data_IF_449771348459
#
_entry.id   IF_449771348459
#
_cell.length_a   1.000
_cell.length_b   1.000
_cell.length_c   1.000
_cell.angle_alpha   90.00
_cell.angle_beta   90.00
_cell.angle_gamma   90.00
#
_symmetry.space_group_name_H-M   'P 1'
#
loop_
_entity.id
_entity.type
_entity.pdbx_description
1 polymer ?
#
# COMPACT_ATOMS: atom_id res chain seq x y z
N UNK A 1 45.16 1.47 -14.26
CA UNK A 1 44.16 2.57 -14.30
C UNK A 1 42.55 1.67 -14.21
N UNK A 2 42.84 0.86 -14.28
CA UNK A 2 41.53 0.27 -14.94
C UNK A 2 40.54 0.14 -13.32
N UNK A 3 41.53 -0.65 -12.43
CA UNK A 3 40.52 -1.00 -10.88
C UNK A 3 40.20 0.45 -10.23
N UNK A 4 40.88 1.67 -10.23
CA UNK A 4 40.51 3.06 -9.74
C UNK A 4 38.68 2.98 -9.90
N UNK A 5 38.62 3.67 -11.49
CA UNK A 5 37.36 3.37 -11.99
C UNK A 5 36.46 2.20 -12.02
N UNK A 6 36.66 1.00 -11.84
CA UNK A 6 35.63 -0.01 -11.47
C UNK A 6 35.41 0.24 -10.55
N UNK A 7 36.46 0.77 -9.37
CA UNK A 7 36.13 0.42 -7.76
C UNK A 7 34.87 2.13 -7.35
N UNK A 8 35.00 3.06 -8.24
CA UNK A 8 34.28 4.62 -8.73
C UNK A 8 33.03 3.73 -8.77
N UNK A 9 33.09 3.36 -10.09
CA UNK A 9 31.66 2.74 -10.49
C UNK A 9 31.06 1.72 -9.89
N UNK A 10 31.30 0.77 -8.92
CA UNK A 10 30.93 -0.08 -7.53
C UNK A 10 30.47 0.71 -6.87
N UNK A 11 30.85 2.22 -6.82
CA UNK A 11 30.35 3.26 -5.25
C UNK A 11 28.98 3.54 -5.80
N UNK A 12 29.31 4.15 -7.20
CA UNK A 12 28.33 5.03 -7.47
C UNK A 12 26.93 4.66 -7.69
N UNK A 13 27.00 2.97 -8.41
CA UNK A 13 25.76 2.10 -8.35
C UNK A 13 25.40 1.64 -7.34
N UNK A 14 26.25 1.49 -5.76
CA UNK A 14 25.99 0.84 -4.51
C UNK A 14 24.97 2.36 -3.65
N UNK A 15 25.68 3.57 -4.45
CA UNK A 15 24.71 4.24 -4.00
C UNK A 15 23.02 4.49 -4.58
N UNK A 16 23.53 4.79 -5.47
CA UNK A 16 22.03 4.13 -6.32
C UNK A 16 20.94 3.42 -6.32
N UNK A 17 21.83 2.05 -6.26
CA UNK A 17 20.65 0.97 -5.35
C UNK A 17 20.34 1.12 -3.79
N UNK A 18 20.99 1.89 -3.08
CA UNK A 18 20.37 2.33 -1.54
C UNK A 18 19.66 3.57 -1.57
N UNK A 19 19.61 4.45 -2.87
CA UNK A 19 19.13 5.82 -2.81
C UNK A 19 17.95 5.13 -3.31
N UNK A 20 17.59 4.40 -4.04
CA UNK A 20 16.05 4.38 -5.42
C UNK A 20 15.58 3.38 -3.94
N UNK A 21 16.30 2.31 -3.18
CA UNK A 21 15.25 1.60 -2.12
C UNK A 21 14.91 2.37 -1.15
N UNK A 22 15.80 3.34 -0.43
CA UNK A 22 15.10 4.01 0.33
C UNK A 22 13.97 4.78 -0.26
N UNK A 23 13.81 5.22 -0.95
CA UNK A 23 12.54 5.78 -1.48
C UNK A 23 11.42 4.75 -2.15
N UNK A 24 11.84 3.90 -2.91
CA UNK A 24 10.77 2.64 -2.28
C UNK A 24 10.22 2.05 -1.73
N UNK A 25 10.73 2.38 -0.54
CA UNK A 25 10.45 1.93 1.27
C UNK A 25 9.44 2.05 1.73
N UNK A 26 8.78 3.29 1.69
CA UNK A 26 7.80 3.49 2.22
C UNK A 26 6.64 3.17 0.67
N UNK A 27 6.57 3.36 -0.27
CA UNK A 27 6.08 3.66 -1.12
C UNK A 27 5.15 2.14 -1.16
N UNK A 28 6.40 1.01 -1.17
CA UNK A 28 5.96 -0.55 -0.78
C UNK A 28 4.64 -1.02 0.08
N UNK A 29 5.86 -0.34 1.35
CA UNK A 29 4.61 -0.15 2.47
C UNK A 29 3.26 0.78 2.33
N UNK A 30 3.30 1.56 2.07
CA UNK A 30 1.52 1.98 0.93
C UNK A 30 1.22 1.33 0.62
N UNK A 31 1.51 0.23 -0.95
CA UNK A 31 1.28 -0.46 -1.55
C UNK A 31 0.62 -1.74 -1.07
N UNK A 32 1.85 -2.31 -0.04
CA UNK A 32 0.80 -3.23 0.75
C UNK A 32 -0.22 -2.69 1.95
N UNK A 33 -0.22 -1.74 2.47
CA UNK A 33 -1.28 -1.62 3.01
C UNK A 33 -2.32 -1.57 2.28
N UNK A 34 -2.69 -0.89 1.14
CA UNK A 34 -3.42 -0.96 0.11
C UNK A 34 -4.09 -1.91 -0.04
N UNK A 35 -3.03 -3.34 -1.10
CA UNK A 35 -3.37 -4.85 -1.04
C UNK A 35 -4.58 -5.34 0.09
N UNK A 36 -3.81 -5.01 1.03
CA UNK A 36 -3.97 -5.48 2.58
C UNK A 36 -5.33 -5.35 2.62
N UNK A 37 -5.64 -3.57 2.52
CA UNK A 37 -7.13 -3.34 2.62
C UNK A 37 -8.34 -3.82 1.82
N UNK A 38 -7.80 -3.60 0.96
CA UNK A 38 -8.72 -3.91 -0.73
C UNK A 38 -8.89 -5.37 -0.82
N UNK A 39 -8.20 -5.98 -0.38
CA UNK A 39 -8.13 -7.62 -0.43
C UNK A 39 -9.12 -7.36 0.61
N UNK A 40 -8.99 -7.33 2.25
CA UNK A 40 -10.25 -7.88 3.31
C UNK A 40 -11.31 -6.78 2.88
N UNK A 41 -11.65 -6.02 1.92
CA UNK A 41 -13.24 -5.26 2.11
C UNK A 41 -13.36 -5.71 1.13
N UNK A 42 -13.02 -6.71 -0.40
CA UNK A 42 -13.50 -7.51 -1.31
C UNK A 42 -14.11 -8.85 -0.44
N UNK A 43 -13.31 -9.28 0.01
CA UNK A 43 -13.62 -10.58 0.62
C UNK A 43 -14.80 -10.26 1.27
N UNK A 44 -14.96 -9.25 2.45
CA UNK A 44 -15.95 -8.80 3.29
C UNK A 44 -17.13 -8.89 2.62
N UNK A 45 -17.15 -7.54 1.73
CA UNK A 45 -18.30 -7.35 0.63
C UNK A 45 -18.83 -8.64 0.36
N UNK A 46 -17.76 -9.58 -0.91
CA UNK A 46 -18.54 -10.83 -1.32
C UNK A 46 -19.22 -11.46 -0.47
N UNK A 47 -19.41 -11.45 0.99
CA UNK A 47 -19.80 -12.45 1.93
C UNK A 47 -21.38 -11.40 2.41
N UNK A 48 -21.79 -10.10 1.88
CA UNK A 48 -22.73 -9.09 2.15
C UNK A 48 -23.96 -9.49 1.56
N UNK A 49 -24.64 -9.79 2.17
CA UNK A 49 -26.50 -9.86 1.23
C UNK A 49 -26.73 -8.95 0.29
N UNK A 50 -26.26 -7.47 1.04
CA UNK A 50 -26.78 -6.48 0.63
C UNK A 50 -25.45 -5.76 -0.79
N UNK A 51 -25.10 -6.33 -0.92
CA UNK A 51 -24.35 -6.29 -2.32
C UNK A 51 -23.93 -7.41 -3.04
N UNK A 52 -24.23 -8.34 -2.94
CA UNK A 52 -24.85 -9.76 -3.63
C UNK A 52 -25.00 -9.38 -4.95
N UNK A 53 -25.78 -8.46 -5.50
CA UNK A 53 -25.96 -8.27 -6.28
C UNK A 53 -24.95 -6.81 -7.27
N UNK A 54 -24.43 -6.61 -6.70
CA UNK A 54 -23.15 -5.62 -7.25
C UNK A 54 -22.20 -6.48 -8.22
N UNK A 55 -22.35 -5.81 -9.50
CA UNK A 55 -20.90 -6.44 -10.12
C UNK A 55 -19.81 -5.96 -9.36
N UNK A 56 -18.73 -7.10 -10.22
CA UNK A 56 -17.32 -6.53 -9.54
C UNK A 56 -16.87 -5.35 -9.53
N UNK A 57 -16.77 -4.65 -10.50
CA UNK A 57 -16.33 -3.31 -10.55
C UNK A 57 -17.13 -2.34 -9.40
N UNK A 58 -18.36 -2.42 -9.28
CA UNK A 58 -19.33 -1.90 -8.21
C UNK A 58 -18.44 -1.90 -6.68
N UNK A 59 -18.13 -3.43 -6.44
CA UNK A 59 -17.53 -3.96 -5.51
C UNK A 59 -16.04 -3.29 -5.48
N UNK A 60 -15.84 -3.40 -6.48
CA UNK A 60 -14.26 -2.73 -6.45
C UNK A 60 -14.24 -0.81 -6.06
N UNK A 61 -14.97 -0.17 -6.48
CA UNK A 61 -15.17 1.03 -6.22
C UNK A 61 -15.84 1.12 -4.80
N UNK A 62 -16.75 0.30 -4.36
CA UNK A 62 -16.81 0.14 -2.63
C UNK A 62 -15.53 0.09 -1.88
N UNK A 63 -14.91 -1.03 -2.45
CA UNK A 63 -13.73 -0.84 -1.88
C UNK A 63 -12.70 -0.36 -1.39
N UNK A 64 -12.57 0.45 -2.59
CA UNK A 64 -11.81 1.57 -3.12
C UNK A 64 -12.12 2.87 -1.80
N UNK A 65 -13.41 3.03 -1.78
CA UNK A 65 -13.91 4.24 -1.24
C UNK A 65 -13.70 4.00 0.77
N UNK A 66 -14.22 2.61 1.11
CA UNK A 66 -13.87 1.90 2.57
C UNK A 66 -12.50 2.46 2.38
N UNK A 67 -11.64 1.92 1.63
CA UNK A 67 -10.05 2.17 2.08
C UNK A 67 -9.88 3.49 2.21
N UNK A 68 -10.12 4.22 1.52
CA UNK A 68 -10.13 5.59 1.10
C UNK A 68 -10.63 6.13 2.72
N UNK A 69 -11.79 6.04 2.65
CA UNK A 69 -12.65 6.22 3.91
C UNK A 69 -12.50 5.99 5.49
N UNK A 70 -11.60 4.65 5.71
CA UNK A 70 -11.16 4.59 6.63
C UNK A 70 -10.19 5.45 6.88
N UNK A 71 -9.29 6.18 6.43
CA UNK A 71 -8.55 7.55 6.53
C UNK A 71 -9.69 8.60 7.65
N UNK A 72 -10.47 8.23 7.79
CA UNK A 72 -12.02 9.79 8.14
C UNK A 72 -12.66 8.85 9.84
N UNK A 73 -12.15 8.12 10.11
CA UNK A 73 -12.37 7.69 11.43
C UNK A 73 -11.54 8.28 12.57
N UNK A 74 -11.77 9.57 13.07
CA UNK A 74 -11.49 10.54 14.12
C UNK A 74 -10.65 9.37 15.47
N UNK A 75 -9.69 9.51 15.31
CA UNK A 75 -9.23 8.24 16.47
C UNK A 75 -10.24 7.84 17.69
N UNK A 76 -11.23 6.64 18.04
CA UNK A 76 -11.89 6.51 19.06
C UNK A 76 -10.98 6.75 19.83
N UNK A 77 -11.08 8.11 20.45
CA UNK A 77 -10.43 8.33 22.08
C UNK A 77 -11.32 7.58 22.64
N UNK A 78 -10.39 6.21 23.21
CA UNK A 78 -11.04 5.21 24.29
C UNK A 78 -11.11 5.95 25.42
N UNK A 79 -12.23 6.64 25.68
CA UNK A 79 -12.83 7.19 27.14
C UNK A 79 -13.81 6.82 27.39
N UNK A 80 -14.52 5.46 27.50
CA UNK A 80 -15.78 5.19 27.83
C UNK A 80 -15.11 4.69 29.70
N UNK A 81 -15.40 5.63 30.39
CA UNK A 81 -15.42 5.52 32.16
C UNK A 81 -17.15 5.08 32.38
#
# INVERSE_FOLDING_TARGET
MNNFIFKIYLVLLSVGFTTISILLFPISRQASSWNRCLRKTSETLSKVKAVEKMNDESKEVLSVMICNGAVFEPKFKSNIQ
#
